data_IF_605343883353
#
_entry.id   IF_605343883353
#
_cell.length_a   1.000
_cell.length_b   1.000
_cell.length_c   1.000
_cell.angle_alpha   90.00
_cell.angle_beta   90.00
_cell.angle_gamma   90.00
#
_symmetry.space_group_name_H-M   'P 1'
#
loop_
_entity.id
_entity.type
_entity.pdbx_description
1 polymer ?
#
# COMPACT_ATOMS: atom_id res chain seq x y z
N UNK A 1 -0.37 -0.66 -0.98
CA UNK A 1 0.63 -0.96 -1.31
C UNK A 1 1.04 -2.00 -2.37
N UNK A 2 0.61 -3.33 -1.97
CA UNK A 2 -0.43 -4.49 -2.67
C UNK A 2 -0.69 -4.71 -4.63
N UNK A 3 -1.95 -3.30 -4.51
CA UNK A 3 -2.53 -3.01 -5.80
C UNK A 3 -1.49 -2.32 -6.78
N UNK A 4 -1.00 -1.36 -6.48
CA UNK A 4 0.40 -0.45 -7.32
C UNK A 4 0.83 -1.43 -7.30
N UNK A 5 1.36 -2.64 -6.69
CA UNK A 5 2.57 -3.20 -7.55
C UNK A 5 2.37 -4.36 -8.05
N UNK A 6 0.91 -4.74 -7.95
CA UNK A 6 0.41 -5.75 -9.00
C UNK A 6 0.06 -5.46 -10.40
N UNK A 7 -0.12 -4.00 -10.22
CA UNK A 7 -0.31 -3.20 -11.63
C UNK A 7 0.97 -3.02 -12.02
N UNK A 8 2.16 -2.73 -11.62
CA UNK A 8 3.19 -2.57 -12.15
C UNK A 8 3.99 -3.41 -12.45
N UNK A 9 4.03 -4.68 -11.59
CA UNK A 9 4.54 -5.87 -11.66
C UNK A 9 3.77 -6.50 -12.94
N UNK A 10 2.46 -6.43 -13.46
CA UNK A 10 2.17 -6.93 -14.26
C UNK A 10 2.16 -6.17 -15.60
N UNK A 11 2.45 -4.88 -15.83
CA UNK A 11 3.12 -3.69 -16.82
C UNK A 11 4.52 -3.92 -16.92
N UNK A 12 5.29 -4.39 -16.50
CA UNK A 12 7.07 -3.90 -16.41
C UNK A 12 7.29 -5.85 -16.35
N UNK A 13 6.52 -6.54 -16.39
CA UNK A 13 6.82 -8.35 -16.69
C UNK A 13 7.82 -8.70 -15.42
N UNK A 14 7.59 -8.45 -13.94
CA UNK A 14 8.70 -8.27 -13.19
C UNK A 14 7.78 -9.23 -11.95
N UNK A 15 8.16 -9.95 -11.24
CA UNK A 15 7.66 -10.55 -9.73
C UNK A 15 6.76 -9.33 -9.16
N UNK A 16 6.24 -9.66 -8.51
CA UNK A 16 5.28 -9.23 -7.79
C UNK A 16 6.49 -8.49 -6.45
N UNK A 17 6.63 -9.44 -5.69
CA UNK A 17 7.58 -9.35 -4.69
C UNK A 17 9.26 -8.81 -4.47
N UNK A 18 9.33 -8.39 -6.15
CA UNK A 18 10.69 -7.50 -6.57
C UNK A 18 9.69 -6.34 -6.79
N UNK A 19 9.10 -6.17 -7.58
CA UNK A 19 8.26 -4.63 -7.63
C UNK A 19 7.93 -4.18 -6.25
N UNK A 20 7.40 -5.29 -5.32
CA UNK A 20 6.94 -4.62 -3.75
C UNK A 20 8.34 -3.49 -2.94
N UNK A 21 9.37 -4.68 -3.31
CA UNK A 21 10.82 -4.40 -2.74
C UNK A 21 11.36 -2.91 -3.40
N UNK A 22 10.99 -2.78 -4.83
CA UNK A 22 11.44 -1.89 -5.35
C UNK A 22 10.44 -0.51 -5.75
N UNK A 23 9.45 -0.46 -4.81
CA UNK A 23 8.53 0.91 -4.87
C UNK A 23 8.70 1.27 -3.22
N UNK A 24 9.72 1.14 -2.51
CA UNK A 24 10.30 1.26 -1.39
C UNK A 24 11.86 1.99 -0.89
N UNK A 25 11.77 2.75 -0.19
CA UNK A 25 13.31 2.75 -0.04
C UNK A 25 14.17 3.46 -1.03
N UNK A 26 15.51 3.10 -1.19
CA UNK A 26 16.87 3.93 -1.60
C UNK A 26 16.70 3.27 -3.15
N UNK A 27 15.37 2.93 -3.87
CA UNK A 27 15.43 2.35 -5.02
C UNK A 27 15.13 3.34 -6.01
N UNK A 28 15.60 3.61 -7.41
CA UNK A 28 15.02 4.74 -8.41
C UNK A 28 15.17 3.89 -9.53
N UNK A 29 14.06 4.27 -10.57
CA UNK A 29 13.56 3.67 -11.99
C UNK A 29 14.65 4.45 -12.82
N UNK A 30 15.60 4.35 -13.12
CA UNK A 30 16.08 5.30 -15.00
C UNK A 30 15.24 5.06 -15.80
N UNK A 31 14.50 6.14 -16.23
CA UNK A 31 13.59 5.81 -18.04
C UNK A 31 14.37 5.84 -19.09
N UNK A 32 15.30 6.58 -18.89
CA UNK A 32 17.11 6.11 -20.28
C UNK A 32 17.47 5.02 -20.10
N UNK A 33 17.88 4.40 -18.94
CA UNK A 33 18.28 2.88 -19.09
C UNK A 33 17.26 1.82 -18.95
N UNK A 34 15.97 2.24 -18.83
CA UNK A 34 15.04 1.38 -18.73
C UNK A 34 15.62 0.16 -17.40
N UNK A 35 16.23 1.15 -16.02
CA UNK A 35 16.60 -0.36 -15.35
C UNK A 35 16.39 0.48 -14.32
N UNK A 36 16.20 -0.79 -12.97
CA UNK A 36 15.88 -0.06 -11.73
C UNK A 36 17.74 0.03 -11.15
N UNK A 37 18.01 0.71 -10.11
CA UNK A 37 19.37 1.13 -9.87
C UNK A 37 19.28 1.74 -8.37
N UNK A 38 19.92 1.51 -7.34
CA UNK A 38 20.21 2.19 -6.50
C UNK A 38 20.76 3.41 -6.29
N UNK A 39 21.68 3.49 -6.76
CA UNK A 39 22.32 5.27 -7.30
C UNK A 39 20.99 6.18 -7.52
N UNK A 40 21.31 7.23 -7.06
CA UNK A 40 19.94 8.41 -7.29
C UNK A 40 20.61 9.12 -8.14
N UNK A 41 21.86 8.67 -8.85
CA UNK A 41 22.11 9.32 -10.31
C UNK A 41 21.94 8.47 -11.55
N UNK A 42 21.23 8.58 -12.82
CA UNK A 42 20.70 7.97 -13.70
C UNK A 42 22.27 7.96 -14.53
N UNK A 43 22.00 7.41 -15.70
CA UNK A 43 23.06 6.92 -16.79
C UNK A 43 23.84 8.39 -17.23
N UNK A 44 22.50 9.64 -17.45
CA UNK A 44 22.21 10.76 -18.06
C UNK A 44 22.92 11.63 -17.66
N UNK A 45 23.28 11.68 -16.20
CA UNK A 45 23.65 12.24 -14.71
C UNK A 45 22.79 12.77 -14.19
N UNK A 46 21.29 12.93 -14.06
CA UNK A 46 20.59 13.40 -13.64
C UNK A 46 19.82 12.94 -12.51
N UNK A 47 19.01 13.26 -11.54
CA UNK A 47 18.95 12.97 -10.25
C UNK A 47 17.62 12.35 -10.24
N UNK A 48 17.78 11.09 -10.41
CA UNK A 48 16.53 10.22 -10.29
C UNK A 48 15.60 10.24 -8.84
N UNK A 49 14.09 10.44 -9.20
CA UNK A 49 12.98 10.23 -8.33
C UNK A 49 13.09 8.39 -7.72
N UNK A 50 12.68 8.34 -6.15
CA UNK A 50 12.24 7.19 -5.74
C UNK A 50 11.79 6.64 -6.39
N UNK A 51 11.56 5.47 -6.58
CA UNK A 51 10.37 4.33 -7.10
C UNK A 51 9.01 4.42 -6.33
N UNK A 52 9.31 4.84 -5.28
CA UNK A 52 7.41 5.10 -4.56
C UNK A 52 7.08 6.48 -5.26
N UNK A 53 8.23 7.63 -5.44
CA UNK A 53 7.40 8.89 -5.68
C UNK A 53 7.22 8.78 -7.31
N UNK A 54 7.85 8.44 -8.01
CA UNK A 54 7.76 8.32 -9.12
C UNK A 54 6.77 6.96 -9.71
N UNK A 55 5.84 5.99 -8.84
CA UNK A 55 5.24 5.12 -9.52
C UNK A 55 4.15 5.62 -8.65
N UNK A 56 4.14 5.72 -7.57
CA UNK A 56 2.70 6.17 -7.22
C UNK A 56 2.73 7.32 -6.53
N UNK A 57 3.06 8.10 -5.85
CA UNK A 57 2.93 9.91 -5.76
C UNK A 57 2.61 10.85 -6.88
N UNK A 58 3.28 10.39 -7.58
CA UNK A 58 3.35 11.23 -8.97
C UNK A 58 2.07 10.94 -9.89
N UNK A 59 1.98 9.63 -10.04
CA UNK A 59 0.47 9.42 -10.52
C UNK A 59 -0.63 10.01 -9.66
N UNK A 60 -1.03 9.97 -8.84
CA UNK A 60 -1.87 9.93 -7.96
C UNK A 60 -2.29 12.00 -7.73
N UNK A 61 -0.87 12.31 -7.81
CA UNK A 61 -0.90 14.14 -7.74
C UNK A 61 -1.04 14.58 -9.52
N UNK A 62 -0.61 13.76 -10.30
CA UNK A 62 -1.35 14.17 -11.99
C UNK A 62 -2.98 13.90 -11.99
N UNK A 63 -3.13 12.87 -11.51
CA UNK A 63 -4.51 12.73 -11.53
C UNK A 63 -5.29 13.46 -10.90
N UNK A 64 -4.88 14.04 -9.84
CA UNK A 64 -5.83 14.81 -8.92
C UNK A 64 -5.72 16.07 -9.65
N UNK A 65 -4.48 16.70 -9.95
CA UNK A 65 -4.29 18.18 -11.08
C UNK A 65 -5.27 18.04 -11.89
N UNK A 66 -5.02 17.24 -13.09
CA UNK A 66 -5.71 16.63 -14.33
C UNK A 66 -7.18 16.74 -14.19
N UNK A 67 -8.03 15.86 -12.72
CA UNK A 67 -9.45 16.49 -12.88
C UNK A 67 -9.89 18.08 -11.87
N UNK A 68 -9.16 18.30 -11.05
CA UNK A 68 -9.18 19.70 -10.87
C UNK A 68 -9.18 20.83 -11.73
N UNK A 69 -8.27 20.44 -13.01
CA UNK A 69 -8.18 21.50 -14.01
C UNK A 69 -9.39 20.66 -15.24
N UNK A 70 -9.79 19.95 -14.69
CA UNK A 70 -11.27 19.61 -16.18
C UNK A 70 -10.47 19.16 -17.03
N UNK A 71 -9.02 18.07 -17.22
CA UNK A 71 -8.86 18.19 -18.17
C UNK A 71 -8.92 16.39 -18.77
N UNK A 72 -10.45 16.58 -18.89
CA UNK A 72 -11.24 15.33 -19.25
C UNK A 72 -10.89 13.75 -20.06
N UNK A 73 -10.04 14.65 -21.01
CA UNK A 73 -9.28 13.56 -22.00
C UNK A 73 -8.11 12.86 -20.89
N UNK A 74 -7.22 13.46 -20.50
CA UNK A 74 -6.15 13.40 -20.08
C UNK A 74 -6.59 12.31 -18.64
N UNK A 75 -7.42 13.06 -18.07
CA UNK A 75 -7.47 12.28 -16.55
C UNK A 75 -8.80 10.84 -17.00
N UNK A 76 -9.10 11.04 -18.25
CA UNK A 76 -10.01 9.69 -18.84
C UNK A 76 -8.87 8.28 -18.83
N UNK A 77 -7.90 8.68 -19.49
CA UNK A 77 -6.56 8.15 -20.32
C UNK A 77 -5.88 7.45 -18.63
N UNK A 78 -5.50 8.04 -18.24
CA UNK A 78 -5.48 8.07 -16.86
C UNK A 78 -6.04 6.86 -15.71
N UNK A 79 -7.62 7.40 -15.40
CA UNK A 79 -8.38 6.28 -15.27
C UNK A 79 -8.52 4.68 -15.53
N UNK A 80 -8.08 4.67 -17.12
CA UNK A 80 -8.42 3.57 -17.46
C UNK A 80 -6.85 2.73 -17.22
N UNK A 81 -5.75 3.58 -17.53
CA UNK A 81 -4.49 3.16 -16.96
C UNK A 81 -4.82 2.28 -15.58
N UNK A 82 -5.66 2.48 -14.71
CA UNK A 82 -5.31 2.30 -13.26
C UNK A 82 -6.53 1.28 -13.20
N UNK A 83 -7.00 1.13 -14.37
CA UNK A 83 -8.30 -0.06 -14.23
C UNK A 83 -8.98 0.45 -13.55
N UNK A 84 -9.50 1.95 -13.44
CA UNK A 84 -10.49 2.45 -12.97
C UNK A 84 -11.78 2.74 -13.85
N UNK A 85 -12.87 2.13 -13.82
CA UNK A 85 -13.99 2.40 -14.87
C UNK A 85 -15.12 3.42 -14.08
N UNK A 86 -15.74 4.40 -14.83
CA UNK A 86 -16.80 5.03 -14.35
C UNK A 86 -17.98 4.78 -15.03
N UNK A 87 -19.04 4.55 -14.04
CA UNK A 87 -20.47 4.27 -14.36
C UNK A 87 -21.23 5.85 -14.78
N UNK A 88 -22.74 5.37 -15.68
CA UNK A 88 -22.82 6.88 -16.04
C UNK A 88 -23.50 7.90 -14.94
N UNK A 89 -23.74 7.35 -14.08
CA UNK A 89 -24.12 8.28 -13.39
C UNK A 89 -22.63 9.38 -11.97
N UNK A 90 -21.72 8.53 -12.31
CA UNK A 90 -20.65 8.73 -11.71
C UNK A 90 -19.58 9.61 -12.92
N UNK A 91 -19.51 9.42 -14.69
CA UNK A 91 -19.30 10.51 -15.28
C UNK A 91 -19.43 12.53 -14.77
N UNK A 92 -20.48 12.49 -14.67
CA UNK A 92 -20.91 13.60 -14.27
C UNK A 92 -20.26 14.00 -13.17
N UNK A 93 -19.69 13.66 -12.13
CA UNK A 93 -19.07 14.40 -10.96
C UNK A 93 -17.55 15.47 -11.17
N UNK A 94 -17.14 15.91 -10.86
CA UNK A 94 -16.40 16.53 -10.87
C UNK A 94 -15.46 17.25 -9.61
N UNK A 95 -14.22 17.83 -10.02
CA UNK A 95 -12.90 18.18 -8.69
C UNK A 95 -12.86 17.13 -8.18
N UNK A 96 -13.01 17.48 -6.73
CA UNK A 96 -12.31 16.84 -5.57
C UNK A 96 -13.42 15.49 -5.73
N UNK A 97 -15.25 15.66 -5.80
CA UNK A 97 -16.12 14.56 -5.64
C UNK A 97 -15.35 13.31 -6.78
N UNK A 98 -14.76 13.59 -8.14
CA UNK A 98 -14.73 12.48 -9.17
C UNK A 98 -13.01 11.92 -8.33
N UNK A 99 -12.33 12.84 -7.81
CA UNK A 99 -11.13 12.43 -7.16
C UNK A 99 -11.38 11.29 -6.25
N UNK A 100 -12.17 11.98 -5.14
CA UNK A 100 -12.55 11.02 -4.33
C UNK A 100 -13.01 9.31 -4.49
N UNK A 101 -13.69 9.40 -5.48
CA UNK A 101 -14.35 8.38 -5.96
C UNK A 101 -13.34 7.56 -6.81
N UNK A 102 -12.57 8.24 -7.86
CA UNK A 102 -11.54 7.10 -8.48
C UNK A 102 -10.45 6.45 -7.20
N UNK A 103 -10.16 7.31 -6.56
CA UNK A 103 -9.36 6.61 -5.48
C UNK A 103 -10.12 5.74 -4.25
N UNK A 104 -11.22 5.70 -4.73
CA UNK A 104 -12.13 4.70 -3.29
C UNK A 104 -12.15 3.21 -4.37
N UNK A 105 -12.40 3.74 -5.73
CA UNK A 105 -12.33 2.49 -6.54
C UNK A 105 -10.84 1.63 -6.75
N UNK A 106 -10.13 2.57 -6.57
CA UNK A 106 -8.52 2.48 -6.80
C UNK A 106 -7.75 2.00 -5.38
N UNK A 107 -8.01 2.41 -4.37
CA UNK A 107 -7.52 1.60 -2.97
C UNK A 107 -8.37 2.02 -2.02
N UNK A 108 -9.35 0.67 -2.33
CA UNK A 108 -10.29 -0.12 -1.17
C UNK A 108 -9.43 0.72 0.05
N UNK A 109 -9.34 1.29 0.80
CA UNK A 109 -8.64 1.60 2.17
C UNK A 109 -8.79 1.15 3.16
N UNK A 110 -10.50 0.34 3.63
CA UNK A 110 -11.25 -0.54 4.59
C UNK A 110 -10.60 -1.99 4.18
N UNK A 111 -10.58 -2.23 2.88
CA UNK A 111 -9.83 -3.64 2.58
C UNK A 111 -8.29 -3.43 2.60
N UNK A 112 -7.38 -2.39 2.24
CA UNK A 112 -6.24 -2.67 2.44
C UNK A 112 -5.62 -2.20 3.74
N UNK A 113 -6.11 -1.80 4.86
CA UNK A 113 -6.13 -1.75 6.18
C UNK A 113 -6.16 -2.85 6.82
N UNK A 114 -7.14 -3.35 6.83
CA UNK A 114 -7.93 -5.34 7.12
C UNK A 114 -6.66 -5.94 6.87
N UNK A 115 -6.15 -6.24 5.44
CA UNK A 115 -5.28 -6.85 5.00
C UNK A 115 -4.12 -6.72 5.56
N UNK A 116 -3.58 -5.54 5.88
CA UNK A 116 -2.41 -4.95 6.92
C UNK A 116 -2.56 -5.49 8.21
N UNK A 117 -3.74 -5.71 9.07
CA UNK A 117 -4.00 -5.60 10.27
C UNK A 117 -3.97 -7.32 10.20
N UNK A 118 -3.99 -7.96 9.47
CA UNK A 118 -3.81 -9.08 9.17
C UNK A 118 -2.70 -9.97 9.19
N UNK A 119 -2.10 -9.03 8.87
CA UNK A 119 -1.00 -10.05 8.32
C UNK A 119 0.23 -9.61 9.22
N UNK A 120 0.26 -7.99 9.82
CA UNK A 120 0.75 -7.38 10.00
C UNK A 120 1.28 -7.65 11.43
N UNK A 121 -0.30 -7.86 12.20
CA UNK A 121 -0.48 -7.81 13.99
C UNK A 121 -0.80 -9.24 14.27
N UNK A 122 0.56 -9.72 14.91
CA UNK A 122 0.13 -11.07 15.92
C UNK A 122 -1.04 -11.30 16.24
N UNK A 123 -1.61 -12.92 15.54
CA UNK A 123 -3.24 -12.83 16.69
C UNK A 123 -2.70 -13.11 18.30
N UNK A 124 -3.57 -13.04 18.58
CA UNK A 124 -3.86 -13.15 20.38
C UNK A 124 -3.10 -14.42 20.73
N UNK A 125 -2.98 -15.33 20.45
CA UNK A 125 -2.42 -16.56 20.69
C UNK A 125 -0.71 -16.69 20.53
N UNK A 126 -0.21 -15.71 19.36
CA UNK A 126 0.49 -15.25 18.99
C UNK A 126 1.15 -14.08 20.20
N UNK A 127 0.85 -13.53 20.46
CA UNK A 127 0.60 -11.90 20.87
C UNK A 127 0.69 -12.21 22.24
N UNK A 128 -0.02 -12.95 22.81
CA UNK A 128 -0.12 -13.18 24.65
C UNK A 128 1.14 -14.15 25.45
N UNK A 129 1.67 -15.21 24.72
CA UNK A 129 2.91 -15.84 25.22
C UNK A 129 4.13 -14.48 25.07
N UNK A 130 4.43 -13.87 25.00
CA UNK A 130 5.11 -12.48 24.83
C UNK A 130 4.61 -11.31 25.76
N UNK A 131 3.22 -10.86 25.69
CA UNK A 131 2.62 -10.18 26.33
C UNK A 131 2.58 -10.31 28.12
N UNK A 132 2.56 -11.41 28.32
CA UNK A 132 2.13 -11.92 29.70
C UNK A 132 3.14 -11.06 30.49
N UNK A 133 4.51 -11.24 30.42
CA UNK A 133 5.10 -10.75 31.13
C UNK A 133 5.09 -9.18 31.59
N UNK A 134 4.48 -8.73 31.19
CA UNK A 134 4.24 -7.26 31.15
C UNK A 134 2.28 -6.74 31.52
N UNK A 135 1.85 -7.84 31.02
CA UNK A 135 0.62 -7.82 31.39
C UNK A 135 0.07 -8.51 32.68
N UNK A 136 0.82 -9.22 33.51
CA UNK A 136 0.48 -9.78 34.61
C UNK A 136 1.63 -9.93 35.73
N UNK A 137 1.09 -9.57 36.97
CA UNK A 137 2.11 -8.90 37.78
C UNK A 137 2.31 -9.86 38.85
N UNK A 138 1.58 -10.97 39.15
CA UNK A 138 1.85 -12.27 39.24
C UNK A 138 2.99 -13.55 39.12
N UNK A 139 3.20 -14.20 39.96
CA UNK A 139 4.43 -15.37 39.54
C UNK A 139 4.16 -15.77 37.72
N UNK A 140 5.57 -15.92 37.09
CA UNK A 140 4.62 -16.40 35.64
C UNK A 140 4.80 -17.97 35.45
N UNK A 141 4.88 -18.23 36.50
CA UNK A 141 5.17 -20.13 36.33
C UNK A 141 3.32 -20.70 37.08
N UNK A 142 2.87 -19.46 37.50
CA UNK A 142 0.90 -20.00 37.89
C UNK A 142 -0.12 -19.94 37.19
N UNK A 143 -0.98 -20.43 36.74
CA UNK A 143 -2.29 -20.90 36.67
C UNK A 143 -2.49 -19.81 35.31
N UNK A 144 -2.59 -18.88 36.12
CA UNK A 144 -3.00 -17.39 35.62
C UNK A 144 -2.20 -17.11 34.31
N UNK A 145 -0.55 -17.05 34.26
CA UNK A 145 -0.19 -16.41 34.06
C UNK A 145 -0.06 -17.61 32.64
N UNK A 146 -0.29 -19.02 32.89
CA UNK A 146 0.21 -20.36 31.89
C UNK A 146 -0.88 -20.09 30.98
N UNK A 147 -2.69 -19.55 31.77
CA UNK A 147 -3.62 -19.25 30.64
C UNK A 147 -3.47 -17.86 29.89
N UNK A 148 -3.18 -16.98 30.40
CA UNK A 148 -2.82 -16.13 29.77
C UNK A 148 -1.69 -16.16 28.81
N UNK A 149 -0.72 -17.17 28.77
CA UNK A 149 0.29 -17.23 28.23
C UNK A 149 -0.15 -17.90 26.64
N UNK A 150 -1.13 -19.02 27.08
CA UNK A 150 -1.77 -19.97 26.34
C UNK A 150 -2.93 -19.28 25.29
N UNK A 151 -3.48 -18.43 25.92
CA UNK A 151 -4.84 -17.92 25.53
C UNK A 151 -5.67 -18.87 25.72
N UNK A 152 -5.86 -19.35 26.70
CA UNK A 152 -6.96 -20.19 26.85
C UNK A 152 -8.25 -19.70 26.89
N UNK A 153 -9.29 -20.44 26.33
CA UNK A 153 -10.57 -19.65 26.64
C UNK A 153 -11.15 -19.86 28.16
N UNK A 154 -10.89 -21.07 28.11
CA UNK A 154 -11.17 -21.85 30.05
C UNK A 154 -10.07 -21.34 30.80
N UNK A 155 -9.01 -20.97 30.91
CA UNK A 155 -8.30 -20.56 31.68
C UNK A 155 -8.66 -19.90 32.98
N UNK A 156 -8.05 -19.59 33.89
CA UNK A 156 -8.60 -18.99 35.03
C UNK A 156 -9.04 -16.98 35.05
N UNK A 157 -10.21 -16.92 35.58
CA UNK A 157 -10.37 -15.42 35.22
C UNK A 157 -9.62 -14.52 36.21
#
# INVERSE_FOLDING_TARGET
MSTFAQLYATKFGIPLDKMLKKLWGEHYFDASSKKWTDNYIGIDGQKLKRGFVQFILDPIKKLSSSIMKGEVEKYTKMLKSLGISLEKEEIVLQGTELFHLAMRKFIPLSQQLLEMVVLQLPSPDKAQRHKVNTLYTGPLDDDCATGIRACKPGGPL
#
